data_IF_482191280604
#
_entry.id   IF_482191280604
#
_cell.length_a   1.000
_cell.length_b   1.000
_cell.length_c   1.000
_cell.angle_alpha   90.00
_cell.angle_beta   90.00
_cell.angle_gamma   90.00
#
_symmetry.space_group_name_H-M   'P 1'
#
loop_
_entity.id
_entity.type
_entity.pdbx_description
1 polymer ?
#
# COMPACT_ATOMS: atom_id res chain seq x y z
N UNK A 1 68.34 30.04 18.18
CA UNK A 1 67.11 30.33 18.39
C UNK A 1 66.27 29.93 17.38
N UNK A 2 65.61 29.01 17.42
CA UNK A 2 64.25 28.53 16.42
C UNK A 2 63.10 27.66 17.25
N UNK A 3 61.98 28.31 17.86
CA UNK A 3 60.99 27.45 18.56
C UNK A 3 60.19 27.29 17.04
N UNK A 4 60.07 25.85 17.24
CA UNK A 4 59.21 25.68 16.11
C UNK A 4 57.82 24.71 17.66
N UNK A 5 56.84 25.19 17.54
CA UNK A 5 55.22 24.76 17.68
C UNK A 5 54.84 24.48 16.46
N UNK A 6 54.46 23.36 16.48
CA UNK A 6 53.46 22.24 15.41
C UNK A 6 52.11 21.88 16.50
N UNK A 7 51.26 22.85 15.93
CA UNK A 7 49.46 22.72 16.83
C UNK A 7 49.46 21.36 16.25
N UNK A 8 48.65 20.65 17.47
CA UNK A 8 47.43 19.23 16.86
C UNK A 8 46.33 19.65 16.76
N UNK A 9 45.93 19.70 15.66
CA UNK A 9 44.60 19.97 14.91
C UNK A 9 43.76 18.71 15.61
N UNK A 10 42.82 18.78 16.47
CA UNK A 10 41.58 18.32 17.07
C UNK A 10 40.38 18.51 15.46
N UNK A 11 40.41 17.29 14.57
CA UNK A 11 39.46 17.22 14.25
C UNK A 11 38.11 16.54 14.71
N UNK A 12 37.30 16.97 15.29
CA UNK A 12 35.85 16.34 15.86
C UNK A 12 34.87 16.11 14.60
N UNK A 13 34.87 15.08 13.73
CA UNK A 13 34.15 14.06 13.19
C UNK A 13 32.79 14.32 13.52
N UNK A 14 31.40 15.14 12.74
CA UNK A 14 30.32 15.12 13.06
C UNK A 14 29.88 13.69 12.60
N UNK A 15 29.43 13.03 13.18
CA UNK A 15 28.75 11.70 12.95
C UNK A 15 27.47 12.46 12.57
N UNK A 16 26.93 12.37 11.42
CA UNK A 16 26.07 12.81 10.38
C UNK A 16 25.43 11.15 10.69
N UNK A 17 23.76 11.04 11.15
CA UNK A 17 23.30 10.04 11.27
C UNK A 17 23.35 9.37 10.27
N UNK A 18 23.54 8.59 9.73
CA UNK A 18 23.17 7.64 8.49
C UNK A 18 21.48 7.40 8.46
N UNK A 19 20.60 8.31 7.77
CA UNK A 19 19.35 7.78 7.45
C UNK A 19 19.15 6.50 6.92
N UNK A 20 18.84 5.88 7.39
CA UNK A 20 18.59 4.28 6.08
C UNK A 20 18.24 4.58 4.83
N UNK A 21 18.09 3.89 3.69
CA UNK A 21 17.83 3.87 2.46
C UNK A 21 16.71 3.57 2.82
N UNK A 22 15.71 4.43 1.77
CA UNK A 22 13.86 3.19 1.72
C UNK A 22 14.12 2.05 1.25
N UNK A 23 13.46 1.33 1.49
CA UNK A 23 13.07 -0.58 1.23
C UNK A 23 12.62 -0.36 -0.16
N UNK A 24 13.30 -0.89 -1.38
CA UNK A 24 12.98 -1.14 -2.43
C UNK A 24 12.53 -2.30 -2.29
N UNK A 25 10.81 -2.70 -3.19
CA UNK A 25 10.67 -3.90 -3.71
C UNK A 25 10.71 -4.17 -4.93
N UNK A 26 11.25 -5.30 -5.78
CA UNK A 26 11.47 -4.96 -7.34
C UNK A 26 10.81 -6.65 -8.15
N UNK A 27 9.65 -7.02 -8.49
CA UNK A 27 9.19 -7.48 -9.60
C UNK A 27 9.21 -6.95 -11.25
N UNK A 28 9.10 -8.06 -11.92
CA UNK A 28 8.85 -7.87 -13.29
C UNK A 28 8.71 -6.58 -13.63
N UNK A 29 7.29 -6.45 -13.08
CA UNK A 29 5.59 -5.36 -13.41
C UNK A 29 6.08 -4.58 -12.50
N UNK A 30 6.45 -4.34 -11.36
CA UNK A 30 6.38 -3.79 -10.35
C UNK A 30 7.11 -3.25 -9.47
N UNK A 31 7.87 -1.99 -9.32
CA UNK A 31 8.40 -1.82 -8.56
C UNK A 31 8.12 -0.15 -7.82
N UNK A 32 8.83 -0.62 -6.20
CA UNK A 32 7.61 0.55 -5.19
C UNK A 32 8.75 0.40 -4.15
N UNK A 33 8.71 1.47 -3.43
CA UNK A 33 9.55 2.21 -2.09
C UNK A 33 8.26 1.52 -1.23
N UNK A 34 9.05 1.32 0.14
CA UNK A 34 8.04 1.32 1.06
C UNK A 34 8.64 1.84 2.43
N UNK A 35 7.86 3.16 2.57
CA UNK A 35 8.06 4.40 3.60
C UNK A 35 8.35 4.10 4.54
N UNK A 36 9.08 5.23 5.64
CA UNK A 36 9.22 5.06 6.93
C UNK A 36 7.81 5.54 7.80
N UNK A 37 6.97 6.02 7.02
CA UNK A 37 5.57 6.01 7.31
C UNK A 37 4.45 5.08 7.26
N UNK A 38 4.98 3.77 6.87
CA UNK A 38 4.11 2.77 6.75
C UNK A 38 3.75 2.73 5.46
N UNK A 39 3.87 3.58 4.23
CA UNK A 39 3.06 3.81 3.05
C UNK A 39 4.00 2.98 2.11
N UNK A 40 3.46 2.87 0.77
CA UNK A 40 3.86 3.13 -0.59
C UNK A 40 4.66 4.41 -0.82
N UNK A 41 5.59 4.29 -1.37
CA UNK A 41 6.86 5.23 -1.98
C UNK A 41 8.14 5.38 -0.97
N UNK A 42 8.69 6.03 -1.43
CA UNK A 42 10.05 6.12 -0.23
C UNK A 42 10.82 7.28 0.15
N UNK A 43 9.48 7.51 0.91
CA UNK A 43 9.06 9.18 1.99
C UNK A 43 9.07 10.33 0.87
N UNK A 44 7.98 10.88 0.55
CA UNK A 44 7.73 12.31 -0.21
C UNK A 44 7.94 11.96 -1.74
N UNK A 45 8.86 12.78 -2.27
CA UNK A 45 9.44 12.83 -3.83
C UNK A 45 10.37 12.06 -4.10
N UNK A 46 10.58 10.90 -3.13
CA UNK A 46 11.82 9.97 -3.51
C UNK A 46 11.49 9.29 -4.29
N UNK A 47 12.30 8.57 -5.55
CA UNK A 47 11.73 7.54 -5.96
C UNK A 47 12.59 6.27 -5.80
N UNK A 48 12.12 4.94 -5.43
CA UNK A 48 10.45 4.74 -6.19
C UNK A 48 9.22 5.13 -5.37
N UNK A 49 8.72 5.88 -6.37
CA UNK A 49 7.08 5.55 -5.84
C UNK A 49 6.69 4.36 -6.34
N UNK A 50 5.32 4.42 -7.10
CA UNK A 50 4.84 2.97 -7.58
C UNK A 50 4.91 3.22 -9.07
N UNK A 51 6.00 2.54 -9.27
CA UNK A 51 6.57 2.57 -10.67
C UNK A 51 6.38 0.67 -11.29
N UNK A 52 4.59 1.10 -12.65
CA UNK A 52 4.74 -0.26 -13.42
C UNK A 52 5.23 0.06 -14.78
N UNK A 53 5.77 -1.50 -15.67
CA UNK A 53 6.13 -1.72 -16.30
C UNK A 53 5.36 -2.95 -17.09
N UNK A 54 4.22 -2.58 -17.92
CA UNK A 54 3.00 -3.11 -18.20
C UNK A 54 3.60 -4.63 -18.93
N UNK A 55 5.12 -4.71 -19.53
CA UNK A 55 5.53 -5.39 -20.45
C UNK A 55 6.38 -6.26 -19.31
N UNK A 56 6.49 -6.33 -18.08
CA UNK A 56 6.86 -7.37 -17.18
C UNK A 56 8.55 -7.31 -17.58
N UNK A 57 9.02 -6.75 -18.28
CA UNK A 57 10.72 -6.42 -18.54
C UNK A 57 11.85 -6.03 -17.45
N UNK A 58 11.18 -5.43 -16.50
CA UNK A 58 11.84 -4.37 -15.86
C UNK A 58 11.87 -3.33 -16.13
N UNK A 59 11.40 -2.62 -17.39
CA UNK A 59 11.65 -1.55 -17.48
C UNK A 59 10.66 -0.33 -17.68
N UNK A 60 10.64 0.12 -16.23
CA UNK A 60 9.68 1.25 -15.45
C UNK A 60 9.73 2.34 -16.07
N UNK A 61 11.17 2.82 -16.88
CA UNK A 61 11.09 4.33 -17.41
C UNK A 61 11.59 4.13 -18.90
N UNK A 62 10.61 3.73 -19.76
CA UNK A 62 10.60 3.55 -20.80
C UNK A 62 10.73 4.68 -21.73
N UNK A 63 11.80 5.11 -22.43
CA UNK A 63 12.15 6.35 -23.16
C UNK A 63 13.23 7.35 -21.86
N UNK A 64 13.41 6.84 -21.20
CA UNK A 64 14.04 7.52 -19.63
C UNK A 64 13.03 8.33 -19.16
N UNK A 65 11.35 8.07 -19.33
CA UNK A 65 10.57 8.83 -18.43
C UNK A 65 9.76 7.94 -17.20
N UNK A 66 9.51 7.95 -16.11
CA UNK A 66 9.77 7.21 -15.41
C UNK A 66 7.43 7.19 -15.83
N UNK A 67 7.01 5.75 -15.73
CA UNK A 67 5.86 5.32 -15.11
C UNK A 67 5.82 5.26 -14.05
N UNK A 68 5.66 6.75 -12.90
CA UNK A 68 5.58 6.62 -11.96
C UNK A 68 4.43 6.77 -11.58
N UNK A 69 3.07 6.27 -10.79
CA UNK A 69 1.81 6.79 -10.16
C UNK A 69 1.91 7.83 -8.86
N UNK A 70 2.90 7.71 -7.94
CA UNK A 70 3.06 8.39 -6.76
C UNK A 70 3.85 9.74 -7.08
N UNK A 71 5.09 9.29 -7.21
CA UNK A 71 5.86 10.59 -6.95
C UNK A 71 5.81 11.55 -7.48
N UNK A 72 5.12 12.10 -8.81
CA UNK A 72 5.26 13.21 -9.42
C UNK A 72 4.39 14.21 -8.26
N UNK A 73 4.41 15.50 -8.66
CA UNK A 73 3.11 16.09 -7.39
C UNK A 73 3.74 16.73 -6.10
N UNK A 74 2.56 16.31 -5.46
CA UNK A 74 2.66 16.06 -4.03
C UNK A 74 1.92 14.48 -4.10
N UNK A 75 3.25 13.88 -3.88
CA UNK A 75 2.80 12.21 -3.18
C UNK A 75 1.53 12.13 -1.95
N UNK A 76 0.95 11.66 -2.23
CA UNK A 76 -0.44 10.65 -1.77
C UNK A 76 -0.71 9.71 -1.38
N UNK A 77 -0.25 8.75 -0.52
CA UNK A 77 -0.44 7.45 -0.01
C UNK A 77 -0.39 7.10 1.20
N UNK A 78 -1.80 6.78 1.86
CA UNK A 78 -1.91 6.85 3.67
C UNK A 78 -2.57 5.97 3.82
N UNK A 79 -2.78 5.68 4.81
CA UNK A 79 -3.50 4.97 5.71
C UNK A 79 -4.69 5.75 6.91
N UNK A 80 -6.07 5.47 7.39
CA UNK A 80 -6.30 6.21 8.35
C UNK A 80 -6.71 4.87 9.01
N UNK A 81 -7.28 5.36 10.48
CA UNK A 81 -8.11 5.18 11.21
C UNK A 81 -9.66 5.83 11.80
N UNK A 82 -10.17 5.36 12.37
CA UNK A 82 -11.18 6.25 13.34
C UNK A 82 -11.40 5.48 14.26
N UNK A 83 -11.80 5.77 15.84
CA UNK A 83 -12.77 4.95 16.67
C UNK A 83 -13.17 5.51 17.20
N UNK A 84 -14.11 5.62 18.40
CA UNK A 84 -14.82 5.75 19.63
C UNK A 84 -13.37 6.54 20.61
N UNK A 85 -12.47 5.73 20.60
CA UNK A 85 -11.17 5.78 21.31
C UNK A 85 -10.33 6.82 21.02
N UNK A 86 -9.97 6.88 19.53
CA UNK A 86 -8.54 6.97 18.67
C UNK A 86 -8.87 8.48 18.28
N UNK A 87 -10.03 8.49 17.39
CA UNK A 87 -10.65 9.34 16.68
C UNK A 87 -9.87 9.39 15.39
N UNK A 88 -10.56 9.83 14.38
CA UNK A 88 -9.39 10.13 13.16
C UNK A 88 -7.86 10.64 13.40
N UNK A 89 -6.73 9.12 12.83
CA UNK A 89 -5.71 9.51 12.96
C UNK A 89 -5.23 8.62 11.54
N UNK A 90 -3.87 9.70 10.74
CA UNK A 90 -3.83 9.52 9.76
C UNK A 90 -2.55 8.95 10.09
N UNK A 91 -1.35 8.23 8.71
CA UNK A 91 -0.18 8.53 8.38
C UNK A 91 -0.11 8.72 6.63
N UNK A 92 0.72 9.13 6.42
CA UNK A 92 1.12 9.36 5.02
C UNK A 92 2.30 9.77 4.04
N UNK A 93 2.88 9.29 3.13
CA UNK A 93 4.16 10.29 2.74
C UNK A 93 4.12 11.44 2.46
N UNK A 94 2.84 12.22 2.98
CA UNK A 94 3.34 13.80 2.64
C UNK A 94 3.25 14.32 3.98
N UNK A 95 4.20 13.50 4.97
CA UNK A 95 4.76 14.36 6.20
C UNK A 95 3.68 14.13 7.83
N UNK A 96 2.43 13.21 7.66
CA UNK A 96 1.97 12.96 8.53
C UNK A 96 2.02 11.53 9.11
N UNK A 97 2.40 11.53 10.16
CA UNK A 97 2.88 10.19 11.43
C UNK A 97 2.11 10.05 12.68
N UNK A 98 0.99 9.96 12.59
CA UNK A 98 0.27 9.57 13.98
C UNK A 98 0.15 8.08 14.38
N UNK A 99 1.26 7.48 13.62
CA UNK A 99 1.76 6.15 13.68
C UNK A 99 2.86 5.80 14.29
N UNK A 100 3.38 7.27 13.97
CA UNK A 100 4.77 7.20 14.11
C UNK A 100 5.84 7.35 12.93
N UNK A 101 7.25 7.22 13.01
CA UNK A 101 8.42 7.04 11.71
C UNK A 101 9.38 5.46 12.04
N UNK A 102 9.73 4.69 11.43
CA UNK A 102 10.31 3.93 11.49
C UNK A 102 10.50 3.24 10.43
N UNK A 103 11.95 2.73 10.18
CA UNK A 103 12.30 2.21 9.10
C UNK A 103 11.70 0.58 8.74
N UNK A 104 11.22 0.23 7.36
CA UNK A 104 10.61 -0.97 7.17
C UNK A 104 11.45 -2.38 7.17
N UNK A 105 10.80 -3.03 7.59
CA UNK A 105 11.90 -4.47 7.49
C UNK A 105 12.20 -5.65 6.11
N UNK A 106 12.62 -5.63 5.54
CA UNK A 106 12.68 -6.82 4.22
C UNK A 106 12.36 -8.17 4.68
N UNK A 107 11.26 -8.76 4.40
CA UNK A 107 10.62 -10.29 4.90
C UNK A 107 11.61 -11.13 4.36
N UNK A 108 12.44 -12.20 4.62
CA UNK A 108 12.79 -13.45 3.99
C UNK A 108 12.28 -14.46 4.54
N UNK A 109 12.55 -15.51 3.85
CA UNK A 109 12.58 -16.91 4.28
C UNK A 109 11.05 -17.02 4.74
N UNK A 110 10.76 -18.11 5.43
CA UNK A 110 8.95 -18.06 5.92
C UNK A 110 8.48 -16.63 6.43
N UNK A 111 9.21 -15.80 6.75
CA UNK A 111 8.50 -14.22 7.00
C UNK A 111 7.71 -14.13 5.52
N UNK A 112 8.91 -13.97 4.36
CA UNK A 112 7.78 -13.79 3.20
C UNK A 112 6.73 -14.46 3.03
N UNK A 113 6.20 -14.99 3.10
CA UNK A 113 5.15 -16.34 3.04
C UNK A 113 5.31 -16.70 1.46
N UNK A 114 6.36 -17.30 1.26
CA UNK A 114 6.40 -17.60 -0.16
C UNK A 114 6.44 -16.22 -1.34
N UNK A 115 6.51 -15.40 -1.19
CA UNK A 115 6.17 -14.15 -2.09
C UNK A 115 7.75 -14.06 -2.30
N UNK A 116 8.40 -13.76 -3.46
CA UNK A 116 9.71 -13.10 -4.13
C UNK A 116 9.86 -11.67 -3.74
N UNK A 117 9.22 -11.09 -3.13
CA UNK A 117 9.39 -9.49 -2.75
C UNK A 117 8.13 -9.90 -1.46
N UNK A 118 8.83 -9.04 -0.57
CA UNK A 118 8.56 -8.89 0.68
C UNK A 118 8.73 -7.99 1.99
N UNK A 119 7.92 -7.06 2.16
CA UNK A 119 8.67 -6.18 3.45
C UNK A 119 7.13 -5.86 4.46
N UNK A 120 7.91 -5.60 5.43
CA UNK A 120 6.60 -5.01 6.65
C UNK A 120 7.22 -3.66 7.22
N UNK A 121 6.21 -2.98 7.94
CA UNK A 121 6.19 -1.49 8.80
C UNK A 121 5.27 -1.93 9.61
N UNK A 122 6.01 -1.63 11.28
CA UNK A 122 4.98 -1.47 12.05
C UNK A 122 4.81 -0.33 12.97
N UNK A 123 3.96 0.69 12.94
CA UNK A 123 3.66 1.56 13.76
C UNK A 123 2.57 1.29 15.25
N UNK A 124 2.55 1.77 15.95
CA UNK A 124 1.30 2.70 16.82
C UNK A 124 1.28 3.66 17.59
N UNK A 125 -0.10 3.88 17.65
CA UNK A 125 -0.54 4.92 18.77
C UNK A 125 -0.67 4.68 20.39
N UNK A 126 0.50 5.31 20.77
CA UNK A 126 0.36 4.91 21.90
C UNK A 126 -0.75 4.48 22.95
N UNK A 127 -0.35 3.78 23.51
CA UNK A 127 -1.60 3.15 24.28
C UNK A 127 -3.31 2.83 24.03
N UNK A 128 -3.28 2.94 22.31
CA UNK A 128 -4.52 3.02 21.68
C UNK A 128 -4.36 1.65 20.87
N UNK A 129 -3.24 1.51 19.80
CA UNK A 129 -3.01 -0.04 19.25
C UNK A 129 -1.92 0.42 18.27
N UNK A 130 -1.54 -1.04 17.89
CA UNK A 130 -0.37 -1.06 16.82
C UNK A 130 -1.20 -1.31 15.59
N UNK A 131 -0.20 -1.42 14.50
CA UNK A 131 -0.38 -1.63 13.03
C UNK A 131 0.47 -2.10 12.74
N UNK A 132 0.31 -3.29 12.16
CA UNK A 132 1.58 -3.87 10.92
C UNK A 132 1.12 -3.82 9.56
N UNK A 133 1.66 -2.81 8.73
CA UNK A 133 1.11 -3.34 7.21
C UNK A 133 2.51 -4.13 6.42
N UNK A 134 2.54 -5.00 6.40
CA UNK A 134 3.18 -6.28 5.19
C UNK A 134 2.76 -6.25 3.44
N UNK A 135 3.23 -6.04 2.60
CA UNK A 135 3.67 -5.75 1.79
C UNK A 135 4.10 -7.29 0.78
N UNK A 136 3.71 -7.79 -0.24
CA UNK A 136 3.79 -8.82 -0.70
C UNK A 136 3.63 -8.85 -1.94
N UNK A 137 4.49 -9.14 -3.26
CA UNK A 137 4.09 -9.93 -4.55
C UNK A 137 5.08 -10.71 -5.17
N UNK A 138 5.12 -11.78 -6.08
CA UNK A 138 5.87 -11.79 -7.04
C UNK A 138 6.08 -11.02 -7.94
N UNK A 139 7.49 -11.87 -8.45
CA UNK A 139 7.84 -10.82 -9.96
C UNK A 139 7.08 -10.62 -10.79
N UNK A 140 6.43 -12.03 -10.86
CA UNK A 140 5.32 -11.74 -12.49
C UNK A 140 3.91 -11.30 -11.78
N UNK A 141 3.84 -10.68 -10.73
CA UNK A 141 2.33 -9.89 -10.20
C UNK A 141 2.29 -8.73 -11.14
N UNK A 142 1.41 -8.25 -11.12
CA UNK A 142 1.37 -6.30 -11.71
C UNK A 142 -0.33 -6.25 -10.15
N UNK A 143 0.23 -6.30 -9.40
CA UNK A 143 -0.11 -5.84 -8.48
C UNK A 143 0.70 -5.88 -6.97
N UNK A 144 0.53 -5.52 -5.63
CA UNK A 144 1.35 -5.17 -4.75
C UNK A 144 -0.17 -5.92 -3.62
N UNK A 145 0.48 -6.75 -2.92
CA UNK A 145 -0.86 -7.17 -1.69
C UNK A 145 -0.37 -6.66 -0.37
N UNK A 146 -1.55 -5.78 0.26
CA UNK A 146 -1.34 -5.18 1.39
C UNK A 146 -2.09 -5.91 2.50
N UNK A 147 -1.73 -7.18 3.73
CA UNK A 147 -1.47 -7.04 4.66
C UNK A 147 -1.64 -6.11 6.00
N UNK A 148 -3.25 -5.49 6.16
CA UNK A 148 -3.00 -4.79 7.53
C UNK A 148 -3.31 -5.64 8.78
N UNK A 149 -2.63 -5.87 9.73
CA UNK A 149 -3.32 -6.06 10.90
C UNK A 149 -3.06 -5.23 12.08
N UNK A 150 -4.32 -4.86 12.52
CA UNK A 150 -4.47 -3.90 13.80
C UNK A 150 -4.55 -4.73 14.66
N UNK A 151 -3.74 -4.76 16.13
CA UNK A 151 -3.94 -4.85 17.51
C UNK A 151 -3.97 -3.93 18.30
N UNK A 152 -5.64 -3.68 18.97
CA UNK A 152 -5.94 -3.29 20.32
C UNK A 152 -5.41 -3.46 21.50
N UNK A 153 -4.54 -2.29 21.64
CA UNK A 153 -3.75 -2.38 23.14
C UNK A 153 -4.75 -1.60 24.29
N UNK A 154 -6.12 -1.46 24.27
CA UNK A 154 -6.66 -1.00 24.77
C UNK A 154 -8.59 -1.42 24.06
N UNK A 155 -9.71 -1.39 24.75
CA UNK A 155 -10.64 -1.89 23.60
C UNK A 155 -11.10 -0.80 23.03
N UNK A 156 -11.29 -0.90 21.45
CA UNK A 156 -11.37 -0.16 20.97
C UNK A 156 -13.08 -0.40 20.25
N UNK A 157 -13.72 0.71 20.06
CA UNK A 157 -15.18 0.69 19.55
C UNK A 157 -15.53 1.39 18.14
N UNK A 158 -16.52 0.70 17.26
CA UNK A 158 -16.23 1.16 16.20
C UNK A 158 -15.30 1.30 15.09
N UNK A 159 -14.56 0.10 15.44
CA UNK A 159 -13.17 1.07 14.41
C UNK A 159 -13.19 0.67 13.34
N UNK A 160 -12.54 1.83 12.18
CA UNK A 160 -12.41 1.69 10.89
C UNK A 160 -11.16 2.58 10.48
N UNK A 161 -10.92 1.34 9.66
CA UNK A 161 -9.61 1.30 8.74
C UNK A 161 -9.83 2.20 7.69
N UNK A 162 -8.74 2.64 7.13
CA UNK A 162 -8.84 3.20 5.50
C UNK A 162 -7.68 3.51 4.80
N UNK A 163 -7.29 3.00 3.59
CA UNK A 163 -6.35 3.58 2.40
C UNK A 163 -6.48 4.78 1.85
N UNK A 164 -5.72 5.48 1.23
CA UNK A 164 -5.57 6.70 0.48
C UNK A 164 -4.83 6.51 -0.49
N UNK A 165 -4.70 6.43 -1.91
CA UNK A 165 -4.13 7.03 -3.21
C UNK A 165 -4.07 8.42 -3.54
N UNK A 166 -3.32 8.93 -4.17
CA UNK A 166 -3.17 10.18 -5.37
C UNK A 166 -2.25 9.69 -6.21
N UNK A 167 -2.98 9.00 -7.67
CA UNK A 167 -2.08 8.77 -8.86
C UNK A 167 -2.20 9.15 -9.87
N UNK A 168 -0.66 9.62 -10.16
CA UNK A 168 -0.43 10.88 -11.31
C UNK A 168 -0.03 10.03 -12.16
N UNK A 169 -0.24 9.06 -13.07
CA UNK A 169 0.55 8.55 -13.61
C UNK A 169 1.20 9.08 -15.42
N UNK A 170 0.54 10.37 -15.69
CA UNK A 170 0.19 11.07 -17.37
C UNK A 170 1.46 12.40 -16.61
N UNK A 171 1.59 12.73 -15.18
CA UNK A 171 2.55 14.27 -15.18
C UNK A 171 4.40 14.06 -15.76
N UNK A 172 4.67 13.03 -15.69
CA UNK A 172 6.08 12.78 -15.96
C UNK A 172 5.99 13.04 -17.19
N UNK A 173 5.38 12.28 -18.43
CA UNK A 173 5.13 12.83 -19.56
C UNK A 173 4.41 13.51 -20.31
N UNK A 174 3.42 13.99 -19.90
CA UNK A 174 2.53 14.71 -20.78
C UNK A 174 2.04 16.05 -19.22
N UNK A 175 2.61 16.40 -18.21
CA UNK A 175 2.69 17.30 -17.25
C UNK A 175 1.04 17.21 -16.83
N UNK A 176 0.56 16.44 -16.59
CA UNK A 176 -0.81 16.30 -16.31
C UNK A 176 -1.08 15.06 -14.85
N UNK A 177 -1.75 15.57 -13.89
CA UNK A 177 -2.11 15.14 -12.62
C UNK A 177 -3.70 14.64 -13.01
N UNK A 178 -4.36 14.92 -14.00
CA UNK A 178 -5.42 14.99 -13.99
C UNK A 178 -5.91 12.98 -14.50
N UNK A 179 -6.75 11.98 -13.63
CA UNK A 179 -6.57 11.01 -14.28
C UNK A 179 -8.37 10.34 -14.43
N UNK A 180 -8.67 9.54 -14.85
CA UNK A 180 -10.29 9.10 -15.51
C UNK A 180 -10.73 8.31 -14.09
N UNK A 181 -11.23 8.71 -13.24
CA UNK A 181 -11.60 8.24 -11.71
C UNK A 181 -12.59 7.35 -12.00
N UNK A 182 -13.33 5.97 -11.05
CA UNK A 182 -14.10 5.40 -11.04
C UNK A 182 -14.56 4.31 -9.96
N UNK A 183 -15.45 3.95 -9.41
CA UNK A 183 -15.55 3.06 -8.65
C UNK A 183 -16.10 1.50 -9.00
N UNK A 184 -15.53 0.61 -9.25
CA UNK A 184 -16.07 -0.88 -9.53
C UNK A 184 -15.97 -0.77 -11.32
N UNK A 185 -15.95 -2.19 -11.63
CA UNK A 185 -15.78 -2.31 -13.25
C UNK A 185 -16.38 -3.01 -13.21
N UNK A 186 -16.01 -4.17 -13.85
CA UNK A 186 -16.76 -5.04 -15.53
C UNK A 186 -16.44 -6.50 -14.54
N UNK A 187 -15.39 -7.03 -13.53
CA UNK A 187 -15.17 -7.57 -12.80
C UNK A 187 -15.90 -7.32 -10.96
N UNK A 188 -15.65 -6.46 -10.51
CA UNK A 188 -15.69 -5.83 -8.94
C UNK A 188 -16.95 -4.43 -9.16
N UNK A 189 -17.64 -4.76 -7.81
CA UNK A 189 -18.40 -3.84 -7.21
C UNK A 189 -17.79 -2.53 -6.72
N UNK A 190 -18.67 -1.36 -7.39
CA UNK A 190 -18.39 -0.53 -6.69
C UNK A 190 -17.40 -0.52 -5.23
N UNK A 191 -17.90 -1.53 -3.85
CA UNK A 191 -17.53 -1.12 -2.69
C UNK A 191 -16.24 -1.99 -2.74
N UNK A 192 -16.13 -2.91 -3.78
CA UNK A 192 -15.11 -3.52 -3.61
C UNK A 192 -13.52 -2.97 -4.46
N UNK A 193 -13.68 -1.91 -5.16
CA UNK A 193 -12.62 -1.53 -6.23
C UNK A 193 -13.14 -0.06 -6.40
N UNK A 194 -11.74 0.79 -6.24
CA UNK A 194 -11.55 2.28 -6.66
C UNK A 194 -10.21 2.26 -7.48
N UNK A 195 -10.64 3.02 -8.39
CA UNK A 195 -9.50 2.99 -9.70
C UNK A 195 -9.19 4.31 -10.49
N UNK A 196 -7.85 4.97 -10.80
CA UNK A 196 -7.91 6.19 -11.14
C UNK A 196 -7.31 5.62 -12.63
N UNK A 197 -7.17 5.74 -14.07
CA UNK A 197 -6.58 5.84 -15.53
C UNK A 197 -5.71 7.01 -16.08
N UNK A 198 -4.94 7.16 -15.77
CA UNK A 198 -4.23 8.61 -17.32
C UNK A 198 -4.71 8.44 -18.16
N UNK A 199 -5.14 10.05 -18.22
CA UNK A 199 -6.54 10.31 -19.48
C UNK A 199 -5.36 10.03 -20.64
N UNK A 200 -4.13 10.01 -20.78
CA UNK A 200 -3.32 9.85 -22.34
C UNK A 200 -2.39 8.66 -22.43
N UNK A 201 -1.91 8.28 -20.81
CA UNK A 201 -1.75 6.70 -20.69
C UNK A 201 -2.41 5.67 -20.87
N UNK A 202 -3.66 5.87 -20.49
CA UNK A 202 -4.22 4.35 -19.91
C UNK A 202 -3.87 3.85 -18.83
N UNK A 203 -2.48 3.91 -18.07
CA UNK A 203 -1.84 3.14 -16.82
C UNK A 203 -3.07 3.44 -15.96
N UNK A 204 -3.34 2.16 -15.26
CA UNK A 204 -4.46 2.31 -14.31
C UNK A 204 -3.92 1.53 -13.40
N UNK A 205 -4.28 2.31 -12.38
CA UNK A 205 -4.01 2.37 -10.27
C UNK A 205 -5.34 2.10 -9.99
N UNK A 206 -5.42 0.88 -8.99
CA UNK A 206 -6.80 0.69 -8.14
C UNK A 206 -6.26 -0.04 -6.61
N UNK A 207 -7.45 0.22 -6.06
CA UNK A 207 -7.33 -0.38 -4.63
C UNK A 207 -8.06 -1.59 -4.37
N UNK A 208 -7.84 -2.47 -4.40
CA UNK A 208 -9.06 -3.96 -4.41
C UNK A 208 -9.20 -4.60 -3.09
N UNK A 209 -9.99 -4.73 -2.85
CA UNK A 209 -10.92 -5.41 -1.37
C UNK A 209 -10.32 -6.83 -1.88
N UNK A 210 -10.04 -7.99 -1.21
CA UNK A 210 -9.40 -9.29 -1.72
C UNK A 210 -10.09 -10.36 -1.15
N UNK A 211 -10.69 -9.91 0.37
CA UNK A 211 -11.15 -10.69 1.25
C UNK A 211 -12.45 -10.56 2.29
N UNK A 212 -12.81 -9.20 1.76
CA UNK A 212 -14.55 -9.04 1.87
C UNK A 212 -15.08 -9.63 3.39
N UNK A 213 -14.13 -10.00 4.50
CA UNK A 213 -14.24 -10.27 5.70
C UNK A 213 -15.33 -9.20 6.51
N UNK A 214 -14.91 -7.77 6.45
CA UNK A 214 -15.34 -6.52 6.88
C UNK A 214 -16.28 -5.50 5.80
N UNK A 215 -17.11 -4.93 6.18
CA UNK A 215 -18.28 -4.14 5.15
C UNK A 215 -17.05 -3.22 4.43
N UNK A 216 -17.28 -3.16 3.29
CA UNK A 216 -16.12 -2.09 2.94
C UNK A 216 -16.72 -0.87 2.08
N UNK A 217 -16.54 -0.22 1.82
CA UNK A 217 -16.74 0.67 0.63
C UNK A 217 -15.70 1.38 0.02
N UNK A 218 -15.69 2.36 -0.97
CA UNK A 218 -14.93 3.41 -1.92
C UNK A 218 -15.70 4.64 -1.98
N UNK A 219 -14.38 4.92 -2.05
CA UNK A 219 -14.52 6.82 -2.47
C UNK A 219 -13.92 7.47 -3.81
N UNK A 220 -13.90 8.54 -4.00
CA UNK A 220 -13.64 9.61 -5.15
C UNK A 220 -13.72 10.70 -4.26
N UNK A 221 -11.97 11.30 -3.35
CA UNK A 221 -11.91 12.62 -3.16
C UNK A 221 -11.96 13.53 -4.03
N UNK A 222 -12.65 14.37 -4.27
CA UNK A 222 -12.37 15.78 -5.72
C UNK A 222 -10.97 16.74 -5.08
N UNK A 223 -10.25 15.87 -4.19
CA UNK A 223 -9.04 16.81 -3.51
C UNK A 223 -8.04 15.14 -3.90
N UNK A 224 -7.46 16.01 -4.67
CA UNK A 224 -5.75 14.64 -4.95
C UNK A 224 -5.56 13.72 -3.49
N UNK A 225 -4.86 15.16 -2.49
CA UNK A 225 -3.77 15.02 -1.74
C UNK A 225 -4.81 14.73 0.22
N UNK A 226 -6.24 14.46 0.07
CA UNK A 226 -6.67 14.42 1.72
C UNK A 226 -6.57 12.99 1.77
N UNK A 227 -6.44 12.77 2.51
CA UNK A 227 -6.63 11.42 3.33
C UNK A 227 -8.70 11.46 3.95
N UNK A 228 -9.50 10.99 3.76
CA UNK A 228 -10.87 10.89 4.16
C UNK A 228 -10.97 10.43 5.20
N UNK A 229 -11.74 11.09 6.20
CA UNK A 229 -12.34 9.96 7.25
C UNK A 229 -13.34 8.88 6.69
N UNK A 230 -12.76 7.58 7.03
CA UNK A 230 -12.83 6.25 7.14
C UNK A 230 -14.53 5.92 7.01
N UNK A 231 -14.42 6.66 8.10
CA UNK A 231 -16.58 6.50 8.23
C UNK A 231 -17.14 7.14 6.99
N UNK A 232 -16.79 8.39 6.06
CA UNK A 232 -17.31 9.16 5.09
C UNK A 232 -17.23 8.15 4.00
N UNK A 233 -15.58 7.67 3.83
CA UNK A 233 -15.54 6.61 2.67
C UNK A 233 -16.93 5.47 2.90
N UNK A 234 -16.95 5.01 4.02
CA UNK A 234 -18.02 3.80 4.39
C UNK A 234 -19.66 3.73 4.17
N UNK A 235 -19.80 5.35 3.45
CA UNK A 235 -21.16 6.26 2.67
C UNK A 235 -21.21 5.71 1.61
N UNK A 236 -19.74 6.01 0.99
CA UNK A 236 -19.85 5.47 -0.37
C UNK A 236 -19.71 7.00 -1.22
N UNK A 237 -18.79 7.40 -2.27
CA UNK A 237 -19.49 8.64 -3.59
C UNK A 237 -17.81 8.89 -4.13
N UNK A 238 -18.76 9.61 -5.42
CA UNK A 238 -18.20 9.50 -6.70
C UNK A 238 -18.86 8.25 -7.40
N UNK A 239 -18.30 8.76 -9.28
CA UNK A 239 -18.58 7.84 -10.12
C UNK A 239 -18.77 6.44 -9.84
N UNK A 240 -19.25 5.86 -10.26
CA UNK A 240 -19.86 3.55 -10.34
C UNK A 240 -20.21 3.59 -11.89
N UNK A 241 -19.08 2.45 -11.56
CA UNK A 241 -18.86 1.96 -13.30
C UNK A 241 -20.90 2.09 -13.96
N UNK A 242 -20.90 1.81 -14.94
CA UNK A 242 -22.02 1.68 -15.32
C UNK A 242 -23.64 2.37 -15.28
N UNK A 243 -22.95 3.20 -13.93
CA UNK A 243 -24.03 4.26 -13.65
C UNK A 243 -24.36 5.45 -15.17
N UNK A 244 -25.14 6.76 -15.19
CA UNK A 244 -25.24 7.97 -16.14
C UNK A 244 -23.98 8.57 -15.91
N UNK A 245 -22.92 8.62 -14.92
CA UNK A 245 -22.21 9.23 -15.04
C UNK A 245 -20.86 8.25 -14.16
N UNK A 246 -20.32 7.69 -15.09
CA UNK A 246 -19.41 6.20 -14.66
C UNK A 246 -18.41 6.74 -14.18
N UNK A 247 -17.75 7.68 -14.35
CA UNK A 247 -16.20 8.51 -14.04
C UNK A 247 -16.25 9.84 -13.97
N UNK A 248 -15.27 10.56 -13.34
CA UNK A 248 -15.13 11.68 -13.39
C UNK A 248 -13.71 11.88 -14.06
N UNK A 249 -13.15 13.08 -14.80
CA UNK A 249 -11.62 13.17 -14.87
C UNK A 249 -11.69 14.12 -13.70
N UNK A 250 -9.74 14.36 -13.37
CA UNK A 250 -9.69 15.31 -12.38
C UNK A 250 -8.33 14.90 -11.65
N UNK A 251 -8.27 16.04 -10.86
CA UNK A 251 -6.59 15.59 -9.87
C UNK A 251 -7.08 14.70 -8.45
N UNK A 252 -7.29 13.77 -8.15
CA UNK A 252 -8.65 13.58 -7.56
C UNK A 252 -7.69 12.01 -6.95
N UNK A 253 -8.19 11.81 -5.02
CA UNK A 253 -7.80 10.84 -4.51
C UNK A 253 -8.66 9.88 -4.26
N UNK A 254 -8.02 8.39 -4.02
CA UNK A 254 -8.86 7.19 -4.41
C UNK A 254 -9.00 6.79 -2.97
N UNK A 255 -10.03 6.45 -2.38
CA UNK A 255 -10.22 6.01 -0.78
C UNK A 255 -10.91 4.99 -0.84
N UNK A 256 -10.36 3.68 0.10
CA UNK A 256 -10.87 2.70 0.24
C UNK A 256 -11.40 2.50 2.09
N UNK A 257 -12.10 1.93 2.33
CA UNK A 257 -12.42 1.33 3.84
C UNK A 257 -12.92 0.68 4.36
N UNK A 258 -12.98 0.02 5.56
CA UNK A 258 -13.48 -1.07 6.18
C UNK A 258 -14.33 -0.61 7.53
N UNK A 259 -14.89 -1.42 7.69
CA UNK A 259 -15.70 -1.01 9.19
C UNK A 259 -15.17 -2.36 10.01
N UNK A 260 -14.25 -2.88 11.02
CA UNK A 260 -14.09 -3.54 11.90
C UNK A 260 -14.88 -3.94 12.67
N UNK A 261 -15.29 -2.76 13.55
CA UNK A 261 -16.23 -2.82 14.35
C UNK A 261 -15.31 -3.04 15.95
N UNK A 262 -15.76 -3.36 17.06
CA UNK A 262 -15.45 -3.30 18.38
C UNK A 262 -14.25 -4.51 18.05
N UNK A 263 -12.89 -4.23 18.90
CA UNK A 263 -11.62 -5.38 19.06
C UNK A 263 -11.49 -4.59 21.00
N UNK A 264 -11.57 -6.36 21.38
CA UNK A 264 -11.07 -5.94 23.06
C UNK A 264 -9.69 -5.91 22.98
N UNK A 265 -9.44 -5.10 24.44
CA UNK A 265 -7.63 -5.07 24.54
C UNK A 265 -7.06 -6.63 24.35
N UNK A 266 -6.25 -6.41 23.46
CA UNK A 266 -5.25 -7.79 22.97
C UNK A 266 -5.97 -8.38 21.69
N UNK A 267 -7.26 -8.12 21.79
CA UNK A 267 -7.55 -8.95 19.93
C UNK A 267 -6.98 -7.70 18.52
N UNK A 268 -6.78 -9.02 17.99
CA UNK A 268 -6.41 -8.08 16.62
C UNK A 268 -7.66 -8.07 15.11
N UNK A 269 -7.35 -7.29 14.38
CA UNK A 269 -8.18 -7.74 13.19
C UNK A 269 -7.05 -7.84 12.00
N UNK A 270 -7.45 -8.20 10.91
CA UNK A 270 -6.83 -8.25 9.63
C UNK A 270 -7.16 -8.22 8.11
N UNK A 271 -6.88 -7.26 7.72
CA UNK A 271 -7.82 -7.01 6.31
C UNK A 271 -6.11 -6.91 5.18
N UNK A 272 -6.92 -7.83 4.16
CA UNK A 272 -6.06 -7.97 2.74
C UNK A 272 -6.52 -7.62 1.85
N UNK A 273 -6.07 -6.55 0.93
CA UNK A 273 -6.42 -5.78 -0.11
C UNK A 273 -4.92 -5.71 -1.05
N UNK A 274 -5.64 -4.68 -2.38
CA UNK A 274 -4.12 -5.03 -3.23
C UNK A 274 -4.24 -3.73 -3.95
N UNK A 275 -2.92 -3.42 -3.88
CA UNK A 275 -3.01 -2.23 -5.15
C UNK A 275 -2.48 -3.02 -6.47
N UNK A 276 -3.57 -2.71 -7.54
CA UNK A 276 -3.68 -3.89 -8.46
C UNK A 276 -3.23 -2.56 -9.58
N UNK A 277 -2.15 -2.75 -10.44
CA UNK A 277 -2.45 -2.09 -11.65
C UNK A 277 -2.10 -3.00 -13.03
N UNK A 278 -2.69 -2.00 -14.38
CA UNK A 278 -3.10 -2.63 -15.68
C UNK A 278 -3.22 -1.47 -16.90
N UNK A 279 -3.43 -2.03 -18.01
CA UNK A 279 -2.99 -1.51 -18.91
C UNK A 279 -4.65 -0.47 -19.43
N UNK A 280 -5.60 -1.03 -18.68
CA UNK A 280 -7.19 -1.11 -18.65
C UNK A 280 -7.95 -0.96 -17.35
N UNK A 281 -8.51 0.40 -17.59
CA UNK A 281 -9.85 0.25 -16.24
C UNK A 281 -10.96 -0.76 -15.67
N UNK A 282 -11.34 -1.09 -17.11
CA UNK A 282 -12.58 -2.01 -17.39
C UNK A 282 -12.39 -2.82 -16.65
N UNK A 283 -11.23 -3.28 -16.10
CA UNK A 283 -11.10 -5.05 -15.97
C UNK A 283 -9.70 -5.22 -15.28
N UNK A 284 -9.01 -3.55 -14.52
CA UNK A 284 -7.55 -4.13 -13.76
C UNK A 284 -8.21 -4.58 -12.42
N UNK A 285 -6.90 -5.13 -11.75
CA UNK A 285 -7.24 -6.64 -10.79
C UNK A 285 -8.10 -7.83 -11.14
N UNK A 286 -8.11 -7.76 -12.27
CA UNK A 286 -8.94 -9.47 -12.70
C UNK A 286 -7.55 -9.81 -13.36
N UNK A 287 -6.05 -10.01 -12.92
CA UNK A 287 -5.05 -10.66 -13.60
C UNK A 287 -5.04 -11.83 -14.46
N UNK A 288 -5.47 -12.05 -15.75
CA UNK A 288 -4.74 -13.03 -16.44
C UNK A 288 -5.04 -14.38 -16.49
N UNK A 289 -5.76 -14.78 -15.68
CA UNK A 289 -6.21 -16.54 -15.19
C UNK A 289 -4.96 -16.92 -13.52
N UNK A 290 -4.27 -16.10 -12.93
CA UNK A 290 -3.53 -16.31 -12.33
C UNK A 290 -4.13 -16.08 -11.00
N UNK A 291 -3.77 -17.62 -10.75
CA UNK A 291 -4.24 -17.97 -9.19
C UNK A 291 -3.62 -17.33 -8.21
N UNK A 292 -4.61 -16.90 -7.35
CA UNK A 292 -4.02 -16.31 -5.93
C UNK A 292 -2.78 -17.76 -5.54
N UNK A 293 -1.70 -17.47 -5.08
CA UNK A 293 -1.38 -18.35 -4.23
C UNK A 293 -1.30 -18.35 -3.15
N UNK A 294 -2.48 -19.89 -2.81
CA UNK A 294 -3.19 -20.14 -1.83
C UNK A 294 -1.62 -19.83 -0.71
N UNK A 295 -2.01 -19.14 0.15
CA UNK A 295 -0.74 -18.74 1.73
C UNK A 295 -0.69 -20.29 1.80
N UNK A 296 0.91 -20.56 1.72
CA UNK A 296 1.44 -22.28 2.02
C UNK A 296 0.82 -22.84 3.33
N UNK A 297 0.27 -22.41 4.00
CA UNK A 297 -1.44 -23.27 4.87
C UNK A 297 -1.88 -24.25 4.52
N UNK A 298 -2.45 -24.29 3.04
CA UNK A 298 -2.90 -25.53 2.52
C UNK A 298 -1.72 -26.43 2.21
N UNK A 299 -0.45 -26.12 1.85
CA UNK A 299 0.65 -27.19 1.74
C UNK A 299 1.05 -27.79 2.70
N UNK A 300 1.11 -26.95 3.96
CA UNK A 300 1.34 -27.64 5.73
C UNK A 300 0.47 -27.95 5.92
N UNK A 301 -0.58 -27.89 5.97
CA UNK A 301 -2.00 -28.51 5.98
C UNK A 301 -1.79 -30.19 4.91
N UNK A 302 -1.76 -30.35 4.01
CA UNK A 302 -1.59 -31.55 3.39
C UNK A 302 -0.26 -32.24 3.96
N UNK A 303 0.93 -31.58 4.00
CA UNK A 303 2.05 -32.28 4.45
C UNK A 303 2.07 -33.06 5.75
N UNK A 304 1.28 -31.93 6.91
CA UNK A 304 0.78 -32.87 8.08
C UNK A 304 -0.53 -33.71 8.20
N UNK A 305 -1.45 -33.86 7.35
CA UNK A 305 -2.17 -34.74 6.96
C UNK A 305 -1.67 -35.99 6.58
N UNK A 306 -1.01 -35.73 5.58
CA UNK A 306 0.08 -36.97 5.13
C UNK A 306 0.88 -37.61 6.20
N UNK A 307 1.49 -36.94 7.07
CA UNK A 307 2.14 -37.49 7.79
C UNK A 307 1.52 -38.02 8.93
N UNK A 308 0.50 -37.66 9.36
CA UNK A 308 -0.62 -38.46 10.15
C UNK A 308 -0.87 -39.67 9.73
N UNK A 309 -1.69 -39.83 8.34
CA UNK A 309 -1.93 -40.78 7.63
C UNK A 309 -0.32 -42.38 7.19
N UNK A 310 0.53 -41.44 7.12
CA UNK A 310 1.73 -42.89 7.17
C UNK A 310 1.94 -43.12 8.83
N UNK A 311 1.92 -41.94 9.83
CA UNK A 311 1.96 -42.29 10.91
C UNK A 311 0.94 -44.10 11.88
N UNK A 312 -0.68 -43.81 11.06
CA UNK A 312 -1.68 -44.60 11.06
C UNK A 312 -1.29 -46.02 10.24
N UNK A 313 -0.15 -45.84 9.41
CA UNK A 313 -0.58 -46.94 8.80
C UNK A 313 0.75 -48.04 9.19
N UNK A 314 1.37 -47.64 10.02
CA UNK A 314 2.86 -47.84 10.83
C UNK A 314 2.70 -48.50 12.25
N UNK A 315 1.28 -48.25 12.69
CA UNK A 315 0.69 -48.92 14.04
C UNK A 315 -0.45 -50.04 13.63
#
# INVERSE_FOLDING_TARGET
>A
MKRLLLSALLTTGFAASAMAAPLTLTGDYVRVGISDYGTLGSNGTTSPGILHDSTGTQNFAPGGIANDYLTPGTPSEGFAINSAQTGFRVNNNAWTEDFGFASPTLLTGGAAQGYDNAASWTGSLAGSLSITNSYFFNNGDERVVVQTVITALQSLGDLVFGRHLDPDPDVNRFNSYDTRNTRGNTLFAPEDLVSAAGLSTGLTIGILDLQNVYRSNTGINTSCCNNDDPYNVLAGYGPVFGSATPFNDGDYGLQMAWFIGDLEAGQSATLTYAYVMGARQSDVGGDNGGTVPEPGTLALLGLGLAALARRRLRQ
#
